data_IF_561719840656
#
_entry.id   IF_561719840656
#
_cell.length_a   1.000
_cell.length_b   1.000
_cell.length_c   1.000
_cell.angle_alpha   90.00
_cell.angle_beta   90.00
_cell.angle_gamma   90.00
#
_symmetry.space_group_name_H-M   'P 1'
#
loop_
_entity.id
_entity.type
_entity.pdbx_description
1 polymer ?
#
# COMPACT_ATOMS: atom_id res chain seq x y z
N UNK A 1 -2.46 -18.44 11.97
CA UNK A 1 -1.34 -16.81 11.63
C UNK A 1 -2.13 -16.89 9.82
N UNK A 2 -2.46 -15.90 9.31
CA UNK A 2 -2.17 -15.51 7.70
C UNK A 2 -0.88 -15.38 7.70
N UNK A 3 -0.61 -16.14 6.38
CA UNK A 3 0.87 -15.39 5.45
C UNK A 3 0.43 -15.53 4.05
N UNK A 4 1.66 -15.12 3.28
CA UNK A 4 1.21 -15.20 1.87
C UNK A 4 1.71 -17.25 1.87
N UNK A 5 2.04 -17.56 2.23
CA UNK A 5 2.10 -18.98 1.84
C UNK A 5 0.66 -19.73 2.11
N UNK A 6 0.31 -19.38 3.40
CA UNK A 6 -1.22 -19.78 3.52
C UNK A 6 -2.27 -19.36 1.89
N UNK A 7 -2.08 -17.97 1.67
CA UNK A 7 -3.26 -17.77 0.67
C UNK A 7 -2.76 -18.71 -0.49
N UNK A 8 -1.73 -18.73 -0.99
CA UNK A 8 -0.59 -19.61 -1.65
C UNK A 8 -1.80 -21.05 -1.73
N UNK A 9 -1.32 -21.80 -0.85
CA UNK A 9 -1.90 -23.29 -0.32
C UNK A 9 -3.56 -23.15 -0.53
N UNK A 10 -4.10 -21.84 -0.42
CA UNK A 10 -5.68 -22.07 -0.32
C UNK A 10 -6.33 -21.98 -1.15
N UNK A 11 -5.48 -21.20 -2.05
CA UNK A 11 -5.71 -20.90 -3.68
C UNK A 11 -5.40 -22.15 -4.62
N UNK A 12 -4.73 -23.53 -4.43
CA UNK A 12 -4.62 -24.53 -5.00
C UNK A 12 -6.14 -25.03 -5.03
N UNK A 13 -7.35 -24.97 -4.17
CA UNK A 13 -8.48 -25.54 -3.83
C UNK A 13 -9.18 -25.09 -4.68
N UNK A 14 -8.97 -24.11 -5.63
CA UNK A 14 -10.42 -22.95 -6.70
C UNK A 14 -9.54 -22.92 -7.94
N UNK A 15 -10.48 -23.18 -8.75
CA UNK A 15 -10.28 -22.92 -10.31
C UNK A 15 -10.01 -21.47 -11.00
N UNK A 16 -10.99 -20.55 -10.08
CA UNK A 16 -10.48 -19.12 -10.50
C UNK A 16 -10.18 -18.16 -9.28
N UNK A 17 -9.12 -17.47 -9.44
CA UNK A 17 -7.97 -16.76 -8.56
C UNK A 17 -8.53 -15.42 -8.48
N UNK A 18 -9.29 -14.72 -8.39
CA UNK A 18 -9.26 -13.15 -8.24
C UNK A 18 -8.49 -12.50 -7.60
N UNK A 19 -7.81 -11.09 -8.24
CA UNK A 19 -6.69 -9.87 -7.73
C UNK A 19 -7.42 -9.01 -7.85
N UNK A 20 -7.35 -8.15 -6.48
CA UNK A 20 -7.40 -6.88 -7.11
C UNK A 20 -6.09 -5.69 -7.06
N UNK A 21 -5.78 -4.97 -7.61
CA UNK A 21 -5.03 -4.13 -8.47
C UNK A 21 -3.95 -3.85 -7.57
N UNK A 22 -4.14 -2.54 -7.13
CA UNK A 22 -3.69 -1.58 -6.42
C UNK A 22 -3.56 -2.13 -5.09
N UNK A 23 -2.29 -2.24 -4.39
CA UNK A 23 -1.98 -2.61 -2.94
C UNK A 23 -1.97 -3.63 -3.06
N UNK A 24 -2.42 -4.43 -4.07
CA UNK A 24 -2.20 -6.03 -4.08
C UNK A 24 -0.89 -6.59 -5.17
N UNK A 25 -1.30 -6.65 -6.20
CA UNK A 25 -0.53 -6.67 -7.67
C UNK A 25 0.71 -5.36 -8.11
N UNK A 26 0.08 -4.43 -7.73
CA UNK A 26 0.64 -2.74 -7.68
C UNK A 26 0.97 -1.94 -7.02
N UNK A 27 2.19 -1.35 -6.97
CA UNK A 27 2.31 -0.62 -5.94
C UNK A 27 2.61 0.79 -6.51
N UNK A 28 2.26 1.75 -6.13
CA UNK A 28 2.67 3.43 -6.42
C UNK A 28 3.65 3.96 -4.83
N UNK A 29 4.74 4.64 -5.30
CA UNK A 29 5.78 5.30 -4.33
C UNK A 29 5.05 6.51 -3.57
N UNK A 30 3.55 6.30 -3.51
CA UNK A 30 3.04 7.65 -2.50
C UNK A 30 2.40 7.06 -1.35
N UNK A 31 2.47 7.94 -0.64
CA UNK A 31 1.75 7.38 0.90
C UNK A 31 0.39 7.25 0.84
N UNK A 32 -0.52 8.28 0.53
CA UNK A 32 -1.62 8.22 -0.22
C UNK A 32 -1.84 8.27 -1.42
N UNK A 33 -2.99 7.94 -1.69
CA UNK A 33 -3.56 7.93 -3.30
C UNK A 33 -3.39 9.13 -3.62
N UNK A 34 -4.14 10.61 -3.30
CA UNK A 34 -4.12 11.74 -3.60
C UNK A 34 -2.61 12.33 -3.89
N UNK A 35 -1.69 11.77 -3.70
CA UNK A 35 -0.13 11.78 -3.50
C UNK A 35 0.03 12.22 -4.62
N UNK A 36 -0.10 11.28 -5.83
CA UNK A 36 -0.04 11.30 -7.34
C UNK A 36 -0.75 13.00 -7.70
N UNK A 37 -1.89 13.76 -7.45
CA UNK A 37 -2.07 14.48 -7.77
C UNK A 37 -1.49 15.40 -7.35
N UNK A 38 -1.23 15.70 -5.92
CA UNK A 38 0.21 16.63 -5.74
C UNK A 38 1.79 16.51 -6.83
N UNK A 39 1.49 15.43 -6.99
CA UNK A 39 2.50 15.38 -7.93
C UNK A 39 2.19 15.97 -9.45
N UNK A 40 1.25 15.82 -9.64
CA UNK A 40 0.71 16.82 -11.22
C UNK A 40 0.14 18.24 -11.14
N UNK A 41 0.08 18.60 -9.53
CA UNK A 41 0.23 20.14 -9.30
C UNK A 41 1.48 20.46 -9.43
N UNK A 42 2.51 20.18 -9.09
CA UNK A 42 3.83 20.00 -9.36
C UNK A 42 4.40 20.36 -10.82
N UNK A 43 3.84 19.50 -11.72
CA UNK A 43 4.30 19.57 -12.80
C UNK A 43 3.49 20.27 -13.86
N UNK A 44 2.30 20.37 -13.51
CA UNK A 44 1.01 21.54 -14.25
C UNK A 44 1.73 22.82 -13.72
N UNK A 45 2.52 23.21 -12.78
CA UNK A 45 2.36 24.33 -12.04
C UNK A 45 1.40 25.03 -12.04
N UNK A 46 0.11 24.11 -11.78
CA UNK A 46 -1.34 24.70 -11.44
C UNK A 46 -1.44 24.92 -9.93
N UNK A 47 -1.66 25.89 -9.10
CA UNK A 47 -1.72 26.02 -7.83
C UNK A 47 -3.07 24.86 -7.17
N UNK A 48 -3.33 24.30 -6.26
CA UNK A 48 -4.67 23.84 -5.93
C UNK A 48 -5.28 22.63 -6.46
N UNK A 49 -4.44 22.22 -7.55
CA UNK A 49 -4.86 20.99 -8.57
C UNK A 49 -5.29 19.49 -7.72
N UNK A 50 -4.34 19.43 -6.74
CA UNK A 50 -4.47 18.10 -6.37
C UNK A 50 -5.83 18.14 -5.41
N UNK A 51 -6.14 19.74 -4.80
CA UNK A 51 -7.32 19.83 -4.14
C UNK A 51 -8.45 19.78 -4.76
N UNK A 52 -8.94 20.16 -5.77
CA UNK A 52 -9.45 20.04 -7.29
C UNK A 52 -9.70 19.13 -7.29
N UNK A 53 -8.92 18.33 -7.87
CA UNK A 53 -9.08 17.33 -8.38
C UNK A 53 -9.86 15.70 -7.27
N UNK A 54 -9.55 15.89 -6.20
CA UNK A 54 -9.64 15.19 -4.94
C UNK A 54 -11.50 15.76 -4.59
N UNK A 55 -11.14 16.56 -4.34
CA UNK A 55 -12.78 17.20 -4.25
C UNK A 55 -14.01 16.96 -4.82
N UNK A 56 -13.65 17.29 -6.57
CA UNK A 56 -14.19 16.93 -7.58
C UNK A 56 -14.51 15.70 -7.33
N UNK A 57 -13.92 14.92 -7.51
CA UNK A 57 -14.16 12.73 -7.36
C UNK A 57 -14.95 13.02 -6.15
N UNK A 58 -14.60 13.17 -5.17
CA UNK A 58 -15.62 13.23 -4.19
C UNK A 58 -16.74 13.48 -4.11
N UNK A 59 -17.23 14.75 -4.31
CA UNK A 59 -18.39 15.55 -4.50
C UNK A 59 -19.23 14.68 -5.23
N UNK A 60 -18.73 13.88 -6.66
CA UNK A 60 -19.34 12.96 -7.84
C UNK A 60 -19.87 11.69 -6.80
N UNK A 61 -19.09 11.39 -6.02
CA UNK A 61 -19.43 9.83 -5.58
C UNK A 61 -20.73 10.22 -4.34
N UNK A 62 -20.34 11.10 -3.59
CA UNK A 62 -21.91 11.83 -2.99
C UNK A 62 -23.23 11.24 -3.59
N UNK A 63 -24.17 10.00 -2.90
CA UNK A 63 -25.29 9.85 -3.48
C UNK A 63 -25.45 9.45 -4.57
N UNK A 64 -24.02 8.35 -5.31
CA UNK A 64 -24.34 7.89 -6.68
C UNK A 64 -24.33 6.34 -6.33
N UNK A 65 -25.23 6.06 -7.16
CA UNK A 65 -25.52 4.60 -7.09
C UNK A 65 -24.26 3.83 -8.21
N UNK A 66 -23.91 4.54 -9.03
CA UNK A 66 -22.95 3.53 -10.27
C UNK A 66 -21.08 4.26 -10.01
N UNK A 67 -20.57 3.02 -10.01
CA UNK A 67 -19.17 3.71 -10.69
C UNK A 67 -19.00 4.92 -11.10
N UNK A 68 -18.01 5.71 -11.07
CA UNK A 68 -17.34 7.01 -11.89
C UNK A 68 -16.33 6.20 -13.14
N UNK A 69 -16.59 7.40 -14.22
CA UNK A 69 -15.62 6.94 -14.61
C UNK A 69 -14.29 8.24 -14.80
N UNK A 70 -13.24 7.85 -15.35
CA UNK A 70 -12.12 9.00 -15.86
C UNK A 70 -12.78 10.23 -16.35
N UNK A 71 -13.43 9.47 -17.53
CA UNK A 71 -13.93 11.54 -18.02
C UNK A 71 -14.92 12.30 -17.45
N UNK A 72 -16.13 11.38 -16.59
CA UNK A 72 -16.98 12.05 -15.72
C UNK A 72 -16.42 12.86 -14.81
N UNK A 73 -15.09 12.66 -14.08
CA UNK A 73 -14.35 13.39 -12.78
C UNK A 73 -13.75 14.49 -13.89
N UNK A 74 -12.97 14.28 -15.09
CA UNK A 74 -12.50 15.61 -15.99
C UNK A 74 -13.31 16.52 -16.79
N UNK A 75 -14.88 16.17 -17.04
CA UNK A 75 -15.69 16.74 -17.35
C UNK A 75 -16.28 17.97 -16.53
N UNK A 76 -16.23 17.17 -15.27
CA UNK A 76 -16.78 18.07 -14.23
C UNK A 76 -15.62 19.04 -13.49
N UNK A 77 -14.30 18.54 -13.58
CA UNK A 77 -13.41 19.51 -13.12
C UNK A 77 -13.43 20.70 -14.14
N UNK A 78 -13.60 20.37 -15.38
CA UNK A 78 -14.10 21.38 -17.03
C UNK A 78 -14.90 22.78 -16.48
N UNK A 79 -16.12 22.12 -16.29
CA UNK A 79 -16.81 22.72 -15.61
C UNK A 79 -16.99 23.70 -14.58
N UNK A 80 -16.46 23.66 -13.47
CA UNK A 80 -15.90 23.99 -12.45
C UNK A 80 -14.85 25.38 -12.74
N UNK A 81 -13.87 24.84 -13.88
CA UNK A 81 -12.81 25.76 -13.88
C UNK A 81 -12.46 26.71 -15.25
N UNK A 82 -13.41 26.25 -16.20
CA UNK A 82 -14.07 26.68 -17.65
C UNK A 82 -12.52 26.92 -18.21
N UNK A 83 -11.36 26.23 -17.99
CA UNK A 83 -10.45 25.92 -19.41
C UNK A 83 -10.87 24.86 -20.17
N UNK A 84 -10.18 25.45 -21.50
CA UNK A 84 -10.42 24.78 -22.39
C UNK A 84 -10.26 23.00 -22.57
N UNK A 85 -10.73 22.60 -23.84
CA UNK A 85 -10.63 21.27 -23.97
C UNK A 85 -8.97 20.75 -24.35
N UNK A 86 -8.28 21.50 -24.73
CA UNK A 86 -6.76 21.07 -24.85
C UNK A 86 -6.38 20.89 -23.22
N UNK A 87 -6.56 22.15 -22.85
CA UNK A 87 -5.86 22.05 -21.25
C UNK A 87 -6.40 20.87 -20.70
N UNK A 88 -7.74 20.59 -20.52
CA UNK A 88 -7.86 19.60 -19.79
C UNK A 88 -7.67 17.74 -20.10
N UNK A 89 -7.45 18.08 -21.80
CA UNK A 89 -7.18 16.94 -22.43
C UNK A 89 -5.55 16.60 -22.33
N UNK A 90 -4.49 17.65 -21.68
CA UNK A 90 -3.25 17.97 -21.30
C UNK A 90 -3.57 17.12 -19.54
N UNK A 91 -4.60 17.37 -18.88
CA UNK A 91 -4.31 16.91 -17.39
C UNK A 91 -4.95 15.94 -17.30
N UNK A 92 -5.88 14.88 -18.25
CA UNK A 92 -6.34 14.04 -18.20
C UNK A 92 -5.16 12.61 -18.83
N UNK A 93 -4.33 13.33 -19.58
CA UNK A 93 -2.98 12.69 -20.34
C UNK A 93 -1.74 12.54 -19.28
N UNK A 94 -1.80 13.49 -18.64
CA UNK A 94 -0.59 13.69 -17.34
C UNK A 94 -0.88 12.69 -16.11
N UNK A 95 -2.45 12.36 -15.92
CA UNK A 95 -2.81 11.82 -14.61
C UNK A 95 -2.47 10.53 -15.46
N UNK A 96 -3.31 9.67 -16.76
CA UNK A 96 -2.43 8.18 -17.15
C UNK A 96 -1.35 8.08 -16.95
N UNK A 97 -0.22 9.21 -17.78
CA UNK A 97 1.15 9.20 -17.76
C UNK A 97 1.82 8.90 -16.33
N UNK A 98 1.35 9.42 -15.26
CA UNK A 98 2.03 9.61 -14.07
C UNK A 98 1.62 8.25 -13.42
N UNK A 99 0.42 7.84 -13.28
CA UNK A 99 -0.37 6.51 -12.96
C UNK A 99 0.74 5.11 -13.68
N UNK A 100 0.62 5.37 -15.04
CA UNK A 100 1.41 4.41 -15.83
C UNK A 100 3.33 4.22 -15.35
N UNK A 101 3.75 5.50 -14.94
CA UNK A 101 5.00 5.80 -14.74
C UNK A 101 5.56 5.61 -13.43
N UNK A 102 4.85 5.68 -12.52
CA UNK A 102 4.52 5.38 -11.09
C UNK A 102 4.30 3.74 -10.76
N UNK A 103 3.59 3.47 -11.44
CA UNK A 103 2.88 2.09 -10.88
C UNK A 103 4.64 0.86 -11.02
N UNK A 104 4.51 -0.09 -9.91
CA UNK A 104 5.38 -1.09 -9.91
C UNK A 104 4.77 -2.19 -9.64
N UNK A 105 5.58 -3.51 -9.72
CA UNK A 105 4.98 -4.65 -8.89
C UNK A 105 4.89 -4.48 -7.63
N UNK A 106 4.03 -5.32 -6.72
CA UNK A 106 3.81 -5.87 -5.38
C UNK A 106 4.72 -7.17 -5.41
N UNK A 107 5.76 -7.53 -5.46
CA UNK A 107 6.62 -9.07 -4.93
C UNK A 107 5.90 -10.09 -4.79
N UNK A 108 5.46 -9.57 -3.37
CA UNK A 108 4.59 -10.59 -2.90
C UNK A 108 3.27 -11.07 -3.44
N UNK A 109 2.55 -10.10 -4.63
CA UNK A 109 1.17 -9.90 -4.75
C UNK A 109 1.65 -10.88 -6.21
N UNK A 110 2.51 -10.50 -6.72
CA UNK A 110 2.94 -11.00 -8.12
C UNK A 110 3.61 -12.35 -8.03
N UNK A 111 3.79 -12.59 -6.94
CA UNK A 111 4.37 -14.45 -6.62
C UNK A 111 3.21 -15.09 -6.40
N UNK A 112 2.11 -14.41 -6.00
CA UNK A 112 0.96 -15.30 -6.19
C UNK A 112 0.37 -15.37 -7.14
N UNK A 113 0.13 -14.47 -7.74
CA UNK A 113 -0.19 -14.09 -9.28
C UNK A 113 0.74 -15.17 -10.34
N UNK A 114 2.12 -15.57 -10.45
CA UNK A 114 2.73 -16.44 -10.81
C UNK A 114 2.51 -17.96 -10.59
N UNK A 115 2.03 -17.78 -9.13
CA UNK A 115 1.91 -19.39 -8.61
C UNK A 115 0.34 -19.96 -9.24
N UNK A 116 -0.55 -19.01 -9.33
CA UNK A 116 -1.86 -19.11 -9.87
C UNK A 116 -1.71 -19.70 -11.16
N UNK A 117 -0.91 -19.02 -11.95
CA UNK A 117 -0.41 -19.06 -13.22
C UNK A 117 0.11 -20.42 -13.54
N UNK A 118 1.39 -21.02 -12.79
CA UNK A 118 1.73 -22.25 -12.85
C UNK A 118 1.20 -23.31 -12.49
N UNK A 119 0.09 -23.16 -12.14
CA UNK A 119 -0.80 -24.12 -11.24
C UNK A 119 -2.34 -24.64 -12.18
N UNK A 120 -2.23 -23.80 -13.55
CA UNK A 120 -2.85 -23.39 -14.43
C UNK A 120 -4.66 -23.08 -13.84
N UNK A 121 -4.81 -22.02 -13.28
CA UNK A 121 -5.84 -21.45 -12.58
C UNK A 121 -6.16 -20.40 -13.73
N UNK A 122 -7.16 -20.32 -13.80
CA UNK A 122 -7.96 -19.17 -14.48
C UNK A 122 -7.69 -17.89 -13.32
N UNK A 123 -7.45 -16.59 -14.07
CA UNK A 123 -7.08 -15.39 -13.55
C UNK A 123 -8.18 -14.08 -13.94
N UNK A 124 -8.86 -13.77 -12.67
CA UNK A 124 -9.43 -12.74 -12.77
C UNK A 124 -8.50 -11.41 -11.93
N UNK A 125 -8.75 -9.94 -13.26
CA UNK A 125 -8.59 -8.87 -12.62
C UNK A 125 -9.79 -8.52 -11.52
N UNK A 126 -10.03 -7.89 -10.90
CA UNK A 126 -11.13 -7.62 -10.08
C UNK A 126 -10.92 -5.99 -8.92
N UNK A 127 -11.09 -4.99 -9.70
CA UNK A 127 -10.47 -3.83 -9.21
C UNK A 127 -11.87 -2.62 -9.17
N UNK A 128 -11.72 -1.72 -8.01
CA UNK A 128 -12.71 -0.77 -8.07
C UNK A 128 -11.70 0.68 -8.49
N UNK A 129 -11.82 0.86 -9.33
CA UNK A 129 -11.28 1.88 -10.47
C UNK A 129 -11.85 2.35 -11.19
N UNK A 130 -11.67 3.86 -11.20
CA UNK A 130 -12.15 5.19 -12.16
C UNK A 130 -11.11 5.15 -13.59
N UNK A 131 -10.45 4.56 -13.92
CA UNK A 131 -9.25 4.71 -14.93
C UNK A 131 -9.45 3.73 -15.96
N UNK A 132 -9.78 4.02 -17.56
CA UNK A 132 -9.54 3.45 -18.88
C UNK A 132 -9.51 1.95 -18.51
N UNK A 133 -10.33 1.16 -19.04
CA UNK A 133 -9.80 -0.14 -19.25
C UNK A 133 -8.31 -0.30 -19.78
N UNK A 134 -8.02 0.19 -20.70
CA UNK A 134 -6.39 0.34 -21.74
C UNK A 134 -5.35 0.58 -20.74
N UNK A 135 -5.60 1.83 -19.87
CA UNK A 135 -4.82 2.11 -18.86
C UNK A 135 -4.50 0.86 -17.94
N UNK A 136 -5.81 0.46 -17.74
CA UNK A 136 -5.05 -0.78 -16.41
C UNK A 136 -4.61 -2.23 -17.18
N UNK A 137 -4.69 -2.42 -18.47
CA UNK A 137 -4.17 -3.16 -18.99
C UNK A 137 -2.44 -2.83 -19.40
N UNK A 138 -2.17 -1.83 -19.59
CA UNK A 138 -0.78 -1.08 -20.01
C UNK A 138 -0.30 -1.28 -18.55
N UNK A 139 -0.65 -1.09 -17.09
CA UNK A 139 -0.30 -1.25 -16.05
C UNK A 139 -0.10 -2.59 -15.63
N UNK A 140 -0.98 -3.50 -15.73
CA UNK A 140 -0.84 -4.76 -15.38
C UNK A 140 0.22 -5.38 -16.87
N UNK A 141 0.04 -5.00 -17.70
CA UNK A 141 1.56 -5.33 -18.48
C UNK A 141 2.98 -4.68 -17.95
N UNK A 142 3.00 -3.67 -17.59
CA UNK A 142 4.43 -3.56 -17.15
C UNK A 142 5.06 -4.04 -15.95
N UNK A 143 3.98 -4.41 -15.07
CA UNK A 143 4.17 -5.32 -13.59
C UNK A 143 4.47 -6.49 -14.18
N UNK A 144 4.38 -7.35 -15.16
CA UNK A 144 4.12 -9.06 -15.45
C UNK A 144 2.99 -9.76 -15.16
N UNK A 145 1.73 -8.81 -15.00
CA UNK A 145 0.63 -9.40 -14.54
C UNK A 145 -0.51 -9.22 -15.85
N UNK A 146 0.15 -9.20 -17.06
CA UNK A 146 -0.90 -8.91 -18.29
C UNK A 146 -1.43 -10.00 -18.11
N UNK A 147 -0.94 -11.60 -18.31
CA UNK A 147 -1.68 -12.71 -18.67
C UNK A 147 -2.68 -13.41 -18.18
N UNK A 148 -4.13 -12.57 -18.15
CA UNK A 148 -5.60 -13.31 -17.18
C UNK A 148 -6.43 -13.30 -18.05
N UNK A 149 -7.68 -13.98 -18.04
CA UNK A 149 -8.53 -14.30 -18.42
C UNK A 149 -10.03 -13.28 -18.15
N UNK A 150 -10.07 -12.58 -17.54
CA UNK A 150 -10.86 -12.05 -17.15
C UNK A 150 -10.49 -10.95 -16.32
N UNK A 151 -11.01 -9.35 -17.09
CA UNK A 151 -11.03 -7.68 -16.58
C UNK A 151 -12.25 -7.60 -15.81
N UNK A 152 -12.53 -7.46 -14.44
CA UNK A 152 -13.56 -6.73 -13.74
C UNK A 152 -13.13 -5.44 -13.49
N UNK A 153 -13.68 -4.39 -14.22
CA UNK A 153 -13.31 -2.81 -13.92
C UNK A 153 -14.40 -2.00 -13.54
N UNK A 154 -14.62 -1.90 -12.50
CA UNK A 154 -15.87 -1.11 -11.58
C UNK A 154 -16.23 -0.14 -12.57
N UNK A 155 -15.53 0.86 -13.45
CA UNK A 155 -16.21 2.18 -14.05
C UNK A 155 -16.43 1.75 -15.38
N UNK A 156 -16.41 0.52 -16.02
CA UNK A 156 -16.93 0.32 -17.68
C UNK A 156 -18.41 -0.89 -16.79
N UNK A 157 -18.14 -1.51 -15.96
CA UNK A 157 -19.32 -2.39 -15.37
C UNK A 157 -20.40 -1.47 -14.66
N UNK A 158 -20.18 -0.30 -14.18
CA UNK A 158 -20.91 0.20 -13.24
C UNK A 158 -21.61 0.26 -11.94
N UNK A 159 -20.60 -1.32 -11.92
CA UNK A 159 -20.87 -1.94 -10.01
C UNK A 159 -19.35 -1.74 -9.84
N UNK A 160 -19.48 -1.89 -8.04
CA UNK A 160 -18.42 -1.85 -7.21
C UNK A 160 -18.04 -3.25 -6.99
N UNK A 161 -16.80 -3.43 -5.98
CA UNK A 161 -16.61 -4.07 -4.82
C UNK A 161 -17.13 -3.96 -3.68
N UNK A 162 -17.18 -2.75 -3.20
CA UNK A 162 -17.81 -1.97 -1.85
C UNK A 162 -18.71 -2.48 -1.32
N UNK A 163 -19.82 -2.74 -2.70
CA UNK A 163 -21.50 -3.21 -2.22
C UNK A 163 -21.79 -4.72 -3.36
N UNK A 164 -20.62 -5.05 -3.24
CA UNK A 164 -20.65 -6.49 -3.82
C UNK A 164 -21.16 -6.48 -5.48
N UNK A 165 -21.36 -5.57 -5.75
CA UNK A 165 -22.50 -5.33 -7.40
C UNK A 165 -21.44 -6.34 -8.42
N UNK A 166 -20.09 -5.81 -8.71
CA UNK A 166 -19.23 -6.74 -9.63
C UNK A 166 -18.75 -8.28 -9.39
N UNK A 167 -19.41 -8.14 -8.42
CA UNK A 167 -19.11 -10.54 -7.94
C UNK A 167 -20.20 -10.91 -8.31
N UNK A 168 -21.63 -10.33 -8.55
CA UNK A 168 -22.77 -10.84 -8.84
C UNK A 168 -22.87 -10.80 -10.43
N UNK A 169 -21.67 -10.06 -11.31
CA UNK A 169 -21.56 -10.36 -12.49
C UNK A 169 -20.76 -12.16 -13.09
N UNK A 170 -19.85 -12.33 -12.02
CA UNK A 170 -19.58 -13.52 -11.92
C UNK A 170 -20.19 -15.00 -12.30
N UNK A 171 -21.95 -14.86 -11.45
CA UNK A 171 -23.02 -15.78 -11.74
C UNK A 171 -23.21 -15.39 -12.94
N UNK A 172 -23.43 -14.10 -13.90
CA UNK A 172 -23.86 -14.08 -15.15
C UNK A 172 -23.01 -14.65 -16.26
N UNK A 173 -21.97 -15.12 -15.81
CA UNK A 173 -20.71 -15.46 -16.88
C UNK A 173 -20.87 -16.88 -16.69
N UNK A 174 -21.24 -17.25 -15.93
CA UNK A 174 -21.45 -18.84 -15.26
C UNK A 174 -20.25 -19.30 -14.72
N UNK A 175 -19.46 -18.66 -13.65
CA UNK A 175 -18.24 -19.17 -13.01
C UNK A 175 -19.03 -19.33 -11.75
N UNK A 176 -18.62 -20.89 -11.29
CA UNK A 176 -18.86 -20.95 -9.96
C UNK A 176 -18.50 -20.32 -8.68
N UNK A 177 -19.49 -19.56 -7.95
CA UNK A 177 -19.14 -18.95 -7.00
C UNK A 177 -18.14 -19.53 -5.71
N UNK A 178 -18.73 -21.03 -5.95
CA UNK A 178 -17.79 -21.33 -5.02
C UNK A 178 -16.35 -22.23 -5.37
N UNK A 179 -15.68 -21.82 -6.43
CA UNK A 179 -14.50 -22.03 -7.12
C UNK A 179 -14.05 -20.97 -7.70
N UNK A 180 -14.30 -19.56 -7.23
CA UNK A 180 -13.66 -18.61 -6.99
C UNK A 180 -13.20 -17.82 -5.36
N UNK A 181 -11.64 -17.75 -5.59
CA UNK A 181 -10.88 -17.30 -4.16
C UNK A 181 -10.73 -15.53 -4.88
N UNK A 182 -11.56 -14.57 -3.75
CA UNK A 182 -10.44 -13.52 -3.90
C UNK A 182 -9.51 -12.88 -3.35
N UNK A 183 -8.46 -12.71 -3.84
CA UNK A 183 -7.39 -11.79 -3.03
C UNK A 183 -7.46 -10.44 -3.27
N UNK A 184 -7.14 -9.71 -2.13
CA UNK A 184 -7.34 -8.04 -1.91
C UNK A 184 -6.79 -7.57 -0.45
N UNK A 185 -6.60 -6.21 -0.75
CA UNK A 185 -6.21 -5.55 0.79
C UNK A 185 -7.33 -4.62 1.36
N UNK A 186 -8.22 -4.87 0.64
CA UNK A 186 -9.51 -4.22 1.34
C UNK A 186 -10.55 -5.53 2.35
N UNK A 187 -10.32 -5.03 3.30
CA UNK A 187 -11.23 -6.41 3.76
C UNK A 187 -12.59 -6.67 3.46
N UNK A 188 -13.50 -5.48 3.50
CA UNK A 188 -14.91 -5.76 3.30
C UNK A 188 -14.93 -5.65 1.82
N UNK A 189 -14.12 -5.16 0.73
CA UNK A 189 -14.48 -5.38 -0.60
C UNK A 189 -13.67 -6.27 -0.87
N UNK A 190 -12.95 -7.12 -0.82
CA UNK A 190 -12.19 -8.38 -1.06
C UNK A 190 -12.63 -9.81 -0.33
N UNK A 191 -12.75 -9.60 0.85
CA UNK A 191 -13.38 -10.92 2.05
C UNK A 191 -14.73 -10.78 2.07
N UNK A 192 -15.14 -9.60 2.96
CA UNK A 192 -16.04 -9.78 3.49
C UNK A 192 -17.37 -9.67 2.46
N UNK A 193 -17.50 -8.87 1.05
CA UNK A 193 -18.71 -8.61 0.10
C UNK A 193 -18.34 -10.06 -0.28
N UNK A 194 -17.52 -10.96 -0.73
CA UNK A 194 -17.46 -11.84 -1.49
C UNK A 194 -17.85 -13.11 -0.91
N UNK A 195 -17.79 -13.27 0.59
CA UNK A 195 -18.11 -14.16 1.69
C UNK A 195 -19.72 -14.25 1.42
N UNK A 196 -20.23 -12.70 1.76
CA UNK A 196 -21.85 -12.90 1.77
C UNK A 196 -22.42 -12.91 0.23
N UNK A 197 -21.77 -13.53 -0.76
CA UNK A 197 -22.43 -14.04 -2.29
C UNK A 197 -22.00 -15.22 -2.48
N UNK A 198 -21.00 -16.31 -1.50
CA UNK A 198 -20.66 -17.58 -1.81
C UNK A 198 -19.49 -17.88 -2.24
N UNK A 199 -18.96 -16.73 -2.84
CA UNK A 199 -17.30 -16.79 -2.93
C UNK A 199 -16.31 -16.96 -2.08
N UNK A 200 -15.27 -17.18 -2.08
CA UNK A 200 -14.16 -17.10 -0.83
C UNK A 200 -13.18 -15.99 -0.57
N UNK A 201 -12.84 -15.27 0.10
CA UNK A 201 -11.67 -13.79 0.24
C UNK A 201 -10.91 -14.77 1.37
N UNK A 202 -9.91 -13.60 0.47
CA UNK A 202 -8.43 -14.02 1.28
C UNK A 202 -7.83 -12.47 1.45
N UNK A 203 -7.46 -12.36 2.16
CA UNK A 203 -7.06 -10.81 2.58
C UNK A 203 -5.34 -10.83 2.93
N UNK A 204 -5.01 -9.93 2.10
CA UNK A 204 -3.58 -9.33 1.56
C UNK A 204 -2.98 -7.91 1.81
N UNK A 205 -2.90 -7.75 3.27
CA UNK A 205 -3.06 -6.54 3.59
C UNK A 205 -2.17 -5.27 2.77
N UNK A 206 -2.63 -4.15 2.73
CA UNK A 206 -1.75 -2.90 2.03
C UNK A 206 -0.53 -2.48 3.03
N UNK A 207 0.73 -2.32 2.50
CA UNK A 207 1.88 -1.91 3.39
C UNK A 207 1.53 -1.07 4.29
N UNK A 208 0.88 0.56 3.62
CA UNK A 208 1.21 1.75 4.24
C UNK A 208 -0.07 1.25 5.31
N UNK A 209 -1.08 0.44 5.10
CA UNK A 209 -2.17 -0.10 6.20
C UNK A 209 -1.38 -0.23 7.35
N UNK A 210 -0.84 -1.56 7.32
CA UNK A 210 0.03 -2.32 8.27
C UNK A 210 0.86 -1.07 8.65
N UNK A 211 1.36 -0.24 8.31
CA UNK A 211 2.35 1.03 9.14
C UNK A 211 1.51 1.96 9.98
N UNK A 212 0.38 2.35 8.73
CA UNK A 212 -0.41 3.80 9.53
C UNK A 212 -0.99 2.83 10.80
N UNK A 213 -1.73 1.71 10.83
CA UNK A 213 -2.25 1.11 12.03
C UNK A 213 -1.52 0.56 12.96
N UNK A 214 -0.15 0.33 13.01
CA UNK A 214 0.32 -0.50 13.75
C UNK A 214 2.14 -0.09 13.81
N UNK A 215 2.37 1.32 13.39
CA UNK A 215 3.25 2.03 13.44
C UNK A 215 3.31 3.39 14.53
N UNK A 216 4.29 3.02 15.35
CA UNK A 216 4.53 4.46 16.18
C UNK A 216 5.46 5.49 15.67
N UNK A 217 6.00 5.30 14.18
CA UNK A 217 6.66 6.25 13.87
C UNK A 217 5.74 7.18 12.75
N UNK A 218 4.45 6.46 12.32
CA UNK A 218 3.39 7.28 11.16
C UNK A 218 2.95 8.80 12.34
N UNK A 219 2.47 8.14 13.30
CA UNK A 219 2.20 9.61 13.78
C UNK A 219 2.87 10.61 13.74
N UNK A 220 4.43 10.52 14.49
CA UNK A 220 5.73 11.47 14.24
C UNK A 220 5.88 11.75 13.41
N UNK A 221 5.59 11.10 11.87
CA UNK A 221 6.15 11.33 10.40
C UNK A 221 4.82 12.79 10.63
N UNK A 222 3.81 11.96 10.42
CA UNK A 222 2.91 13.13 10.28
C UNK A 222 2.70 14.26 10.91
N UNK A 223 2.98 14.34 12.23
CA UNK A 223 2.86 15.65 13.07
C UNK A 223 3.66 17.02 12.18
N UNK A 224 4.90 16.24 11.32
CA UNK A 224 5.66 17.21 10.84
C UNK A 224 5.39 17.49 9.54
N UNK A 225 3.82 17.66 9.44
CA UNK A 225 3.62 17.75 7.79
C UNK A 225 4.38 17.33 7.00
N UNK A 226 4.88 16.54 6.23
CA UNK A 226 5.88 15.74 5.41
C UNK A 226 5.23 16.33 4.31
N UNK A 227 6.40 16.81 3.47
CA UNK A 227 6.56 17.31 1.94
C UNK A 227 6.05 15.71 1.09
N UNK A 228 5.86 16.24 0.05
CA UNK A 228 5.36 15.28 -0.85
C UNK A 228 6.79 13.99 -1.53
N UNK A 229 7.73 14.62 -1.46
CA UNK A 229 8.90 14.24 -1.54
C UNK A 229 9.30 13.25 -0.35
N UNK A 230 9.02 13.63 0.75
CA UNK A 230 9.66 13.01 1.93
C UNK A 230 8.32 11.91 2.03
N UNK A 231 7.04 12.06 1.69
CA UNK A 231 6.00 11.10 1.43
C UNK A 231 6.24 9.76 0.93
N UNK A 232 7.10 10.08 -0.37
CA UNK A 232 7.64 8.98 -1.24
C UNK A 232 8.62 8.27 -0.84
N UNK A 233 9.60 9.29 0.00
CA UNK A 233 10.52 8.08 0.74
C UNK A 233 9.95 6.91 1.75
N UNK A 234 9.28 7.83 2.74
CA UNK A 234 8.20 6.59 3.51
C UNK A 234 7.54 5.90 2.54
N UNK A 235 6.60 6.16 1.62
CA UNK A 235 5.87 5.38 0.39
C UNK A 235 6.96 4.21 0.26
N UNK A 236 7.80 4.10 -0.33
CA UNK A 236 8.94 3.04 -0.80
C UNK A 236 9.29 2.37 0.35
N UNK A 237 10.25 3.08 1.35
CA UNK A 237 10.43 2.24 2.67
C UNK A 237 9.85 1.64 2.85
N UNK A 238 8.16 1.99 3.31
CA UNK A 238 7.03 1.25 4.04
C UNK A 238 7.01 0.24 2.58
N UNK A 239 6.09 0.28 1.80
CA UNK A 239 5.92 -0.71 0.38
C UNK A 239 7.23 -1.94 0.37
N UNK A 240 8.57 -1.47 0.65
CA UNK A 240 9.80 -3.01 0.67
C UNK A 240 10.00 -3.39 1.62
N UNK A 241 9.50 -2.83 3.15
CA UNK A 241 9.84 -3.63 4.51
C UNK A 241 8.11 -4.17 4.77
N UNK A 242 7.28 -3.62 4.75
CA UNK A 242 5.91 -4.87 4.42
C UNK A 242 5.54 -4.76 3.45
N UNK A 243 6.13 -5.44 2.01
CA UNK A 243 6.19 -6.74 1.41
C UNK A 243 4.81 -8.12 1.95
N UNK A 244 6.04 -8.61 2.63
CA UNK A 244 5.22 -9.18 3.78
C UNK A 244 4.63 -8.79 4.86
N UNK A 245 2.80 -8.50 4.75
CA UNK A 245 2.65 -8.02 5.62
C UNK A 245 2.23 -8.25 6.65
N UNK A 246 2.12 -9.87 7.06
CA UNK A 246 1.99 -10.81 7.98
C UNK A 246 3.08 -11.03 8.61
N UNK A 247 4.29 -9.62 8.75
CA UNK A 247 5.92 -9.91 9.40
C UNK A 247 5.40 -9.62 10.78
N UNK A 248 4.56 -8.27 10.83
CA UNK A 248 3.99 -7.74 11.90
C UNK A 248 3.30 -7.96 12.64
N UNK A 249 2.06 -8.83 12.08
CA UNK A 249 1.40 -9.66 12.69
C UNK A 249 1.53 -11.03 13.35
N UNK A 250 3.35 -11.27 12.95
CA UNK A 250 3.76 -12.44 13.85
C UNK A 250 3.99 -11.70 15.31
N UNK A 251 4.57 -10.64 15.21
CA UNK A 251 4.91 -9.60 16.34
C UNK A 251 6.93 -10.80 16.47
N UNK A 252 7.00 -11.13 15.80
CA UNK A 252 9.04 -11.79 15.85
C UNK A 252 9.61 -10.62 15.85
N UNK A 253 9.58 -9.00 16.13
CA UNK A 253 10.18 -7.94 15.68
C UNK A 253 9.40 -7.05 16.03
N UNK A 254 10.15 -5.89 17.16
CA UNK A 254 10.06 -4.76 16.98
C UNK A 254 10.44 -3.58 15.53
N UNK A 255 9.55 -3.62 14.39
CA UNK A 255 9.92 -3.20 13.28
C UNK A 255 10.17 -1.52 13.30
N UNK A 256 9.70 -0.76 14.18
CA UNK A 256 10.34 0.64 14.55
C UNK A 256 11.44 0.94 15.19
N UNK A 257 12.26 -0.06 15.26
CA UNK A 257 13.25 -0.06 16.04
C UNK A 257 14.37 -1.12 15.11
N UNK A 258 13.79 -1.94 14.09
CA UNK A 258 14.54 -2.12 12.73
C UNK A 258 15.35 -1.61 11.88
N UNK A 259 16.91 -2.00 12.36
CA UNK A 259 17.90 -1.07 11.38
C UNK A 259 17.78 -1.00 10.06
N UNK A 260 17.45 -2.38 9.68
CA UNK A 260 17.42 -2.05 7.84
C UNK A 260 15.82 -1.33 7.40
N UNK A 261 14.90 -1.28 7.99
CA UNK A 261 13.61 -0.37 7.88
C UNK A 261 13.77 1.14 8.47
N UNK A 262 14.78 1.47 9.58
CA UNK A 262 15.47 2.79 9.63
C UNK A 262 15.87 3.51 8.35
N UNK A 263 17.38 2.18 8.01
CA UNK A 263 18.20 2.78 6.87
C UNK A 263 16.89 3.37 5.82
N UNK A 264 15.75 2.67 5.38
CA UNK A 264 15.25 2.80 4.31
C UNK A 264 14.51 3.80 4.38
N UNK A 265 13.98 4.25 5.75
CA UNK A 265 13.31 5.49 5.92
C UNK A 265 14.20 6.71 6.04
N UNK A 266 15.52 6.37 6.00
CA UNK A 266 16.80 7.57 6.29
C UNK A 266 17.46 7.41 5.16
N UNK A 267 17.20 7.57 3.86
CA UNK A 267 18.06 7.32 3.04
C UNK A 267 19.28 8.44 2.58
N UNK A 268 18.80 9.34 2.76
CA UNK A 268 19.94 10.43 2.66
C UNK A 268 20.21 11.72 4.18
N UNK A 269 19.77 10.95 5.57
CA UNK A 269 20.07 11.74 6.45
C UNK A 269 21.61 12.27 7.10
N UNK A 270 21.36 13.25 7.19
CA UNK A 270 22.48 13.81 7.52
C UNK A 270 22.63 13.73 9.27
N UNK A 271 23.91 13.58 10.06
CA UNK A 271 23.89 14.13 11.58
C UNK A 271 23.71 13.21 12.19
N UNK A 272 23.34 11.69 11.70
CA UNK A 272 22.75 10.32 11.99
C UNK A 272 24.04 9.83 13.68
N UNK A 273 23.19 9.27 14.16
CA UNK A 273 24.30 8.82 15.24
C UNK A 273 25.33 7.68 14.80
N UNK A 274 26.62 8.01 15.35
CA UNK A 274 27.57 7.04 14.55
C UNK A 274 27.18 5.62 14.58
N UNK A 275 26.91 5.32 16.01
CA UNK A 275 26.70 4.02 16.02
C UNK A 275 25.40 3.53 15.30
N UNK A 276 24.42 3.84 14.70
CA UNK A 276 23.74 3.96 13.70
C UNK A 276 23.96 3.41 12.28
N UNK A 277 24.91 4.54 11.85
CA UNK A 277 25.72 4.78 10.82
C UNK A 277 26.97 3.48 10.28
N UNK A 278 27.24 3.01 11.77
CA UNK A 278 28.18 2.13 11.36
C UNK A 278 26.98 0.55 11.36
N UNK A 279 26.24 0.58 11.57
CA UNK A 279 25.21 -0.95 11.38
C UNK A 279 25.27 -1.25 9.82
N UNK A 280 25.32 -2.59 9.69
CA UNK A 280 25.42 -2.90 8.49
C UNK A 280 23.91 -3.31 7.55
N UNK A 281 23.25 -3.48 8.37
CA UNK A 281 21.42 -3.18 8.13
C UNK A 281 21.04 -1.99 7.86
N UNK A 282 21.38 -1.20 8.50
CA UNK A 282 20.96 0.31 8.37
C UNK A 282 21.58 0.85 6.86
N UNK A 283 23.01 0.39 6.51
CA UNK A 283 23.42 0.55 5.64
C UNK A 283 22.93 0.18 4.30
N UNK A 284 22.25 -0.94 4.26
CA UNK A 284 21.91 -2.08 3.37
C UNK A 284 20.47 -1.37 3.09
N UNK A 285 19.58 -0.95 4.32
CA UNK A 285 18.30 -0.28 3.34
C UNK A 285 18.81 1.35 3.10
N UNK A 286 19.89 2.30 3.58
CA UNK A 286 20.07 2.89 2.75
C UNK A 286 20.15 2.64 0.96
N UNK A 287 20.93 1.96 0.89
CA UNK A 287 21.53 1.33 -0.35
C UNK A 287 20.08 1.11 -1.00
N UNK A 288 19.04 0.10 -0.50
CA UNK A 288 18.28 -0.11 -1.17
C UNK A 288 17.15 0.80 -1.21
N UNK A 289 16.82 2.07 -0.37
CA UNK A 289 15.93 3.42 -0.37
C UNK A 289 16.52 3.69 -1.83
N UNK A 290 17.47 4.07 -1.54
CA UNK A 290 18.68 5.32 -2.82
C UNK A 290 18.17 4.14 -4.13
N UNK A 291 18.43 2.91 -4.59
CA UNK A 291 18.25 2.28 -5.58
C UNK A 291 16.77 2.64 -6.42
N UNK A 292 15.79 2.49 -5.01
CA UNK A 292 14.22 2.93 -5.70
C UNK A 292 13.95 4.04 -5.72
N UNK A 293 14.71 5.15 -5.31
CA UNK A 293 14.37 6.60 -5.46
C UNK A 293 14.86 7.09 -6.98
N UNK A 294 16.61 6.10 -7.26
CA UNK A 294 16.74 6.52 -8.20
C UNK A 294 15.40 6.07 -9.72
N UNK A 295 15.43 5.42 -9.55
CA UNK A 295 14.24 4.45 -10.30
C UNK A 295 13.33 5.40 -10.33
N UNK A 296 12.83 6.50 -9.84
CA UNK A 296 11.08 6.84 -10.06
C UNK A 296 11.58 8.43 -10.05
N UNK A 297 12.62 9.21 -9.00
CA UNK A 297 12.78 10.26 -9.11
C UNK A 297 14.19 10.92 -9.66
N UNK A 298 14.71 12.04 -10.13
CA UNK A 298 15.61 12.23 -10.64
C UNK A 298 16.26 12.62 -9.50
N UNK A 299 16.33 13.11 -8.17
CA UNK A 299 16.75 13.91 -7.21
C UNK A 299 16.60 12.73 -6.13
N UNK A 300 17.66 12.44 -5.67
CA UNK A 300 17.79 11.64 -3.63
C UNK A 300 16.27 12.42 -3.23
N UNK A 301 15.62 11.28 -2.56
CA UNK A 301 14.69 11.48 -2.02
C UNK A 301 14.94 12.56 -0.52
N UNK A 302 14.49 12.98 0.26
CA UNK A 302 14.74 13.02 1.64
C UNK A 302 14.22 12.38 2.81
N UNK A 303 15.05 12.71 4.18
CA UNK A 303 14.04 11.70 4.79
C UNK A 303 12.96 12.45 5.59
N UNK A 304 11.84 11.66 5.97
CA UNK A 304 11.19 12.54 6.78
C UNK A 304 11.47 12.73 8.61
N UNK A 305 11.53 14.45 8.86
CA UNK A 305 12.27 14.61 9.64
C UNK A 305 11.77 13.50 11.03
N UNK A 306 10.11 13.65 11.02
CA UNK A 306 10.05 12.86 12.31
C UNK A 306 10.73 11.51 12.82
N UNK A 307 11.08 10.85 11.40
CA UNK A 307 11.54 9.64 11.57
C UNK A 307 12.90 9.87 11.90
N UNK A 308 13.80 10.80 11.37
CA UNK A 308 14.58 11.66 12.01
C UNK A 308 14.69 11.44 13.84
N UNK A 309 14.01 11.89 14.17
CA UNK A 309 13.93 12.91 15.44
C UNK A 309 13.53 11.33 16.34
N UNK A 310 12.54 10.07 15.82
CA UNK A 310 12.22 9.03 16.68
C UNK A 310 13.76 8.59 16.69
N UNK A 311 14.36 8.22 15.40
CA UNK A 311 15.63 7.38 15.70
C UNK A 311 16.56 8.16 16.42
N UNK A 312 16.95 9.49 16.84
CA UNK A 312 17.76 9.98 17.55
C UNK A 312 17.34 9.90 19.00
N UNK A 313 15.65 9.97 19.07
CA UNK A 313 15.33 9.61 20.69
C UNK A 313 15.34 8.46 21.07
N UNK A 314 15.64 7.55 20.26
CA UNK A 314 15.98 6.13 20.65
C UNK A 314 17.19 5.53 21.03
N UNK A 315 18.47 6.61 19.86
CA UNK A 315 19.81 6.25 20.14
C UNK A 315 20.08 7.04 21.55
N UNK A 316 19.30 8.09 21.59
CA UNK A 316 19.58 8.85 23.04
C UNK A 316 19.22 7.99 24.19
N UNK A 317 18.06 7.02 24.38
CA UNK A 317 17.47 6.21 25.37
C UNK A 317 18.32 5.23 25.60
N UNK A 318 18.96 4.99 24.56
CA UNK A 318 20.04 3.65 24.63
C UNK A 318 21.34 4.15 24.97
N UNK A 319 21.87 5.29 24.92
CA UNK A 319 22.87 5.69 25.47
C UNK A 319 22.62 6.01 27.29
N UNK A 320 21.65 6.58 27.81
CA UNK A 320 21.29 6.41 28.91
C UNK A 320 21.07 5.15 29.40
N UNK A 321 20.71 4.09 29.06
CA UNK A 321 20.32 2.41 29.55
C UNK A 321 22.15 2.14 30.14
N UNK A 322 23.19 2.60 30.07
CA UNK A 322 24.42 2.39 30.58
C UNK A 322 24.26 0.89 29.82
N UNK A 323 23.88 1.00 28.20
CA UNK A 323 24.59 -0.09 27.73
C UNK A 323 26.08 0.58 27.17
N UNK A 324 27.14 -0.57 26.10
CA UNK A 324 27.67 -0.14 25.04
C UNK A 324 26.65 0.35 24.22
N UNK A 325 27.18 1.41 23.06
CA UNK A 325 26.70 1.90 22.16
C UNK A 325 25.82 1.01 21.30
N UNK A 326 27.14 0.43 20.64
CA UNK A 326 27.32 -0.48 19.79
C UNK A 326 26.17 -1.47 20.07
N UNK A 327 26.09 -2.06 21.57
CA UNK A 327 25.47 -3.25 22.45
C UNK A 327 23.93 -2.70 21.95
N UNK A 328 23.61 -1.49 22.81
CA UNK A 328 22.51 -0.91 23.28
C UNK A 328 21.31 -0.51 21.18
N UNK A 329 22.35 -0.41 20.64
CA UNK A 329 21.49 0.00 18.93
C UNK A 329 21.50 -1.35 18.26
N UNK A 330 22.26 -2.32 18.29
CA UNK A 330 22.30 -3.83 17.95
C UNK A 330 21.23 -4.65 18.86
N UNK A 331 21.00 -4.94 20.23
CA UNK A 331 20.10 -4.83 20.89
C UNK A 331 18.29 -4.76 20.44
N UNK A 332 18.59 -3.38 20.78
CA UNK A 332 17.18 -2.82 20.17
C UNK A 332 16.77 -2.78 18.89
N UNK A 333 17.83 -3.07 18.03
CA UNK A 333 17.72 -3.15 16.37
C UNK A 333 17.75 -4.73 15.78
N UNK A 334 17.88 -5.82 16.76
CA UNK A 334 17.99 -7.21 16.51
C UNK A 334 16.58 -7.82 16.42
N UNK A 335 16.15 -8.66 15.60
CA UNK A 335 14.41 -8.77 15.90
C UNK A 335 14.49 -10.16 16.87
N UNK A 336 15.54 -10.03 17.51
CA UNK A 336 15.21 -11.65 18.74
C UNK A 336 15.94 -10.94 20.14
N UNK A 337 16.35 -9.37 20.29
CA UNK A 337 16.61 -8.29 21.55
C UNK A 337 15.62 -8.03 22.24
N UNK A 338 14.60 -8.27 22.14
CA UNK A 338 13.08 -7.26 22.59
C UNK A 338 12.97 -8.04 24.37
N UNK A 339 13.89 -8.72 24.83
CA UNK A 339 13.01 -9.48 26.10
C UNK A 339 13.48 -8.06 27.30
N UNK A 340 14.10 -7.23 26.80
CA UNK A 340 15.17 -6.42 27.71
C UNK A 340 14.95 -4.64 28.03
N UNK A 341 14.04 -4.62 27.17
CA UNK A 341 13.53 -2.87 27.15
C UNK A 341 12.38 -3.11 28.04
N UNK A 342 11.49 -1.79 29.11
CA UNK A 342 11.09 -1.97 29.45
C UNK A 342 10.19 -1.67 28.49
N UNK A 343 8.80 -2.59 28.64
CA UNK A 343 7.57 -2.23 27.65
C UNK A 343 7.00 -1.12 28.36
N UNK A 344 6.87 -0.33 26.99
CA UNK A 344 6.29 0.96 27.19
C UNK A 344 4.64 1.47 28.03
N UNK A 345 4.86 2.18 28.58
CA UNK A 345 3.26 1.59 29.23
C UNK A 345 1.90 1.91 27.97
N UNK A 346 1.86 0.58 28.35
CA UNK A 346 0.30 0.63 27.19
C UNK A 346 -0.50 1.29 27.27
N UNK A 347 -1.06 2.45 26.45
CA UNK A 347 -2.11 3.06 26.52
C UNK A 347 -3.20 2.48 26.80
N UNK A 348 -4.10 2.93 28.04
CA UNK A 348 -5.38 2.33 28.14
C UNK A 348 -6.14 1.77 27.22
N UNK A 349 -5.91 2.57 25.84
CA UNK A 349 -7.02 1.70 24.69
C UNK A 349 -6.36 0.56 24.08
N UNK A 350 -5.33 -0.05 24.72
CA UNK A 350 -4.85 -1.13 23.75
C UNK A 350 -5.60 -2.54 24.59
N UNK A 351 -6.29 -2.40 25.69
CA UNK A 351 -7.05 -3.56 25.71
C UNK A 351 -8.35 -3.97 24.37
N UNK A 352 -8.75 -2.80 24.20
CA UNK A 352 -10.01 -2.61 22.76
C UNK A 352 -9.18 -3.21 21.80
N UNK A 353 -8.06 -3.01 21.73
CA UNK A 353 -7.41 -3.22 20.29
C UNK A 353 -7.34 -4.62 20.27
N UNK A 354 -6.74 -5.97 21.48
CA UNK A 354 -6.54 -7.23 21.55
C UNK A 354 -7.58 -7.48 21.65
N UNK A 355 -8.65 -6.96 21.96
CA UNK A 355 -10.01 -7.89 22.09
C UNK A 355 -11.04 -7.57 20.15
N UNK A 356 -10.62 -6.75 19.57
CA UNK A 356 -10.67 -6.58 18.06
C UNK A 356 -9.59 -7.44 17.34
N UNK A 357 -8.11 -7.71 17.80
CA UNK A 357 -7.80 -8.42 17.05
C UNK A 357 -8.09 -10.17 17.56
N UNK A 358 -8.32 -10.50 18.78
CA UNK A 358 -8.77 -11.73 19.44
C UNK A 358 -10.34 -11.80 18.74
N UNK A 359 -11.29 -11.56 18.65
CA UNK A 359 -12.33 -11.45 17.77
C UNK A 359 -11.85 -11.57 16.53
N UNK A 360 -11.03 -10.99 15.68
CA UNK A 360 -10.51 -10.81 13.99
C UNK A 360 -10.14 -12.64 13.86
N UNK A 361 -8.98 -12.89 14.81
CA UNK A 361 -8.57 -14.55 15.11
C UNK A 361 -9.18 -15.24 15.13
N UNK A 362 -10.80 -14.96 15.57
CA UNK A 362 -11.92 -16.53 16.08
C UNK A 362 -12.67 -16.48 15.13
N UNK A 363 -13.00 -15.17 14.13
CA UNK A 363 -13.55 -15.40 13.23
C UNK A 363 -12.80 -15.90 11.84
N UNK A 364 -11.77 -15.81 11.82
CA UNK A 364 -10.88 -16.55 10.96
C UNK A 364 -10.50 -18.36 11.71
N UNK A 365 -11.01 -18.87 12.58
CA UNK A 365 -11.23 -19.92 12.97
C UNK A 365 -12.73 -21.03 12.43
N UNK A 366 -13.39 -20.30 12.25
CA UNK A 366 -14.67 -20.91 11.45
C UNK A 366 -15.04 -21.01 10.03
#
# INVERSE_FOLDING_TARGET
MNSCEQIRTAMMAYDWIGFDLFDTLLLRPFLQPDDLFCQMEQELQVPDFAALRSQTENQLRQGRKRELTFLEIYQAIQQKTGVSDAVIQQWMDLELELEWRYCYPRESGLSLYCAAKEAGKHIAIVTDMYLPADQIVRMLQKVGAGDYDLLLLSSELGYSKANGGIYRQLKRMEIPPKQFLQIGDNRIADVENPRCLGLQGMWLPAARAVFQHYGRLYPAIQAEQPSLAERCSVALAVNTYFDDPFRMMRRECDWNADPYFMGLLLPNAEHLPEVVTQDFMFQRGQERAMQLATHFFEHPLPAAQGAIEMLCHHAAEADRAAFPKDYAWTAVCTPCGFSTLPEPKKPAKWKTHLRLLRQFLSTCRA
#
